data_IF_464891731181
#
_entry.id   IF_464891731181
#
_cell.length_a   1.000
_cell.length_b   1.000
_cell.length_c   1.000
_cell.angle_alpha   90.00
_cell.angle_beta   90.00
_cell.angle_gamma   90.00
#
_symmetry.space_group_name_H-M   'P 1'
#
loop_
_entity.id
_entity.type
_entity.pdbx_description
1 polymer ?
#
# COMPACT_ATOMS: atom_id res chain seq x y z
N UNK A 1 15.40 6.16 24.72
CA UNK A 1 16.11 5.38 23.35
C UNK A 1 15.14 4.20 23.21
N UNK A 2 13.96 4.90 23.04
CA UNK A 2 12.83 3.22 22.91
C UNK A 2 11.91 3.78 22.23
N UNK A 3 11.81 5.63 21.58
CA UNK A 3 11.19 6.11 21.19
C UNK A 3 10.32 5.27 19.29
N UNK A 4 11.06 4.61 18.88
CA UNK A 4 11.14 4.05 17.22
C UNK A 4 9.71 3.21 17.36
N UNK A 5 9.93 2.28 18.58
CA UNK A 5 8.37 1.45 19.18
C UNK A 5 7.50 1.76 18.78
N UNK A 6 7.40 3.01 20.23
CA UNK A 6 6.29 4.09 20.50
C UNK A 6 4.91 4.76 19.41
N UNK A 7 6.29 5.14 18.85
CA UNK A 7 5.58 6.05 17.61
C UNK A 7 5.06 4.85 15.96
N UNK A 8 4.68 3.88 16.39
CA UNK A 8 4.65 2.80 15.23
C UNK A 8 2.83 2.81 15.63
N UNK A 9 1.90 2.60 15.02
CA UNK A 9 0.63 2.12 14.65
C UNK A 9 0.47 1.29 13.35
N UNK A 10 -1.01 0.48 13.97
CA UNK A 10 -1.61 -0.41 13.07
C UNK A 10 -2.32 0.61 12.22
N UNK A 11 -2.37 0.52 10.91
CA UNK A 11 -3.19 0.81 10.07
C UNK A 11 -5.32 0.88 10.36
N UNK A 12 -5.04 0.31 11.45
CA UNK A 12 -6.63 0.69 12.08
C UNK A 12 -6.73 1.40 12.94
N UNK A 13 -5.81 1.66 14.39
CA UNK A 13 -5.45 2.60 14.65
C UNK A 13 -5.57 4.13 14.27
N UNK A 14 -4.78 4.23 13.16
CA UNK A 14 -4.94 5.08 12.32
C UNK A 14 -6.15 5.50 11.58
N UNK A 15 -6.46 4.27 11.20
CA UNK A 15 -8.11 4.80 10.98
C UNK A 15 -8.95 5.30 11.79
N UNK A 16 -9.16 4.86 12.41
CA UNK A 16 -9.94 5.11 13.86
C UNK A 16 -9.76 6.38 14.87
N UNK A 17 -8.62 6.72 14.54
CA UNK A 17 -8.17 8.35 14.79
C UNK A 17 -8.62 9.18 13.93
N UNK A 18 -8.16 9.09 12.56
CA UNK A 18 -8.72 9.86 11.29
C UNK A 18 -10.26 10.13 11.93
N UNK A 19 -11.28 8.84 11.95
CA UNK A 19 -12.33 8.57 12.07
C UNK A 19 -12.86 9.36 12.99
N UNK A 20 -12.42 9.51 14.17
CA UNK A 20 -12.87 10.31 15.20
C UNK A 20 -12.45 11.70 15.32
N UNK A 21 -11.39 11.95 14.40
CA UNK A 21 -10.51 13.56 14.31
C UNK A 21 -11.22 14.21 13.65
N UNK A 22 -11.84 13.19 12.17
CA UNK A 22 -12.81 13.85 11.06
C UNK A 22 -14.24 14.13 10.76
N UNK A 23 -14.70 12.99 11.69
CA UNK A 23 -16.11 12.51 10.66
C UNK A 23 -16.18 11.74 9.67
N UNK A 24 -15.01 11.73 9.37
CA UNK A 24 -14.73 10.62 8.01
C UNK A 24 -14.40 9.26 8.22
N UNK A 25 -15.44 7.97 7.29
CA UNK A 25 -15.34 6.42 7.70
C UNK A 25 -14.40 6.29 6.62
N UNK A 26 -13.20 6.05 7.59
CA UNK A 26 -12.31 5.30 6.40
C UNK A 26 -11.79 4.02 7.29
N UNK A 27 -11.04 2.49 6.50
CA UNK A 27 -11.23 1.93 7.28
C UNK A 27 -9.31 1.40 7.49
N UNK A 28 -8.81 0.56 8.02
CA UNK A 28 -7.43 0.15 8.15
C UNK A 28 -7.07 -0.41 6.80
N UNK A 29 -7.87 -0.71 5.60
CA UNK A 29 -7.60 -1.32 4.57
C UNK A 29 -6.92 -0.31 3.73
N UNK A 30 -8.16 0.94 3.83
CA UNK A 30 -7.68 1.85 2.89
C UNK A 30 -6.66 2.84 3.19
N UNK A 31 -6.38 3.04 4.67
CA UNK A 31 -4.82 3.09 5.37
C UNK A 31 -3.66 2.60 4.48
N UNK A 32 -3.93 1.00 4.79
CA UNK A 32 -2.85 0.39 4.17
C UNK A 32 -2.23 0.44 3.10
N UNK A 33 -3.54 0.66 1.80
CA UNK A 33 -3.30 0.63 0.36
C UNK A 33 -2.59 2.11 0.20
N UNK A 34 -2.68 2.78 1.03
CA UNK A 34 -1.99 4.30 0.59
C UNK A 34 -1.07 4.24 1.53
N UNK A 35 -0.79 3.61 2.45
CA UNK A 35 0.50 4.17 2.88
C UNK A 35 1.76 2.99 2.08
N UNK A 36 1.57 1.96 1.47
CA UNK A 36 1.94 0.75 1.00
C UNK A 36 2.36 1.75 -0.27
N UNK A 37 1.72 2.23 -0.87
CA UNK A 37 1.82 3.26 -2.14
C UNK A 37 3.00 4.04 -1.77
N UNK A 38 2.75 4.87 -0.63
CA UNK A 38 3.49 6.10 -0.56
C UNK A 38 4.87 5.46 0.24
N UNK A 39 5.22 4.14 0.22
CA UNK A 39 6.81 3.28 0.83
C UNK A 39 6.77 3.81 1.80
N UNK A 40 5.68 4.03 2.87
CA UNK A 40 5.93 4.44 4.37
C UNK A 40 5.42 2.86 5.24
N UNK A 41 4.76 2.16 5.03
CA UNK A 41 4.54 1.11 5.37
C UNK A 41 5.54 0.16 5.75
N UNK A 42 5.59 0.29 7.03
CA UNK A 42 6.61 -0.95 7.34
C UNK A 42 6.34 -2.26 8.12
N UNK A 43 7.07 -3.16 7.70
CA UNK A 43 6.58 -4.46 7.82
C UNK A 43 7.49 -4.88 8.98
N UNK A 44 6.74 -4.99 10.30
CA UNK A 44 7.39 -6.06 11.60
C UNK A 44 6.74 -7.14 11.56
N UNK A 45 7.67 -8.38 11.58
CA UNK A 45 7.07 -9.88 11.53
C UNK A 45 5.81 -9.71 10.41
N UNK A 46 4.74 -10.33 10.78
CA UNK A 46 3.32 -10.41 10.63
C UNK A 46 2.55 -9.14 10.24
N UNK A 47 3.31 -8.24 11.21
CA UNK A 47 2.42 -6.68 11.44
C UNK A 47 2.70 -5.46 10.13
N UNK A 48 1.77 -4.28 9.76
CA UNK A 48 1.88 -3.31 9.08
C UNK A 48 1.86 -2.68 10.19
N UNK A 49 2.84 -1.57 9.96
CA UNK A 49 3.04 -0.72 11.20
C UNK A 49 3.36 1.06 10.45
N UNK A 50 2.86 1.89 10.78
CA UNK A 50 3.26 2.95 10.46
C UNK A 50 3.44 4.00 11.44
N UNK A 51 4.38 5.20 10.77
CA UNK A 51 5.00 6.16 11.65
C UNK A 51 3.82 7.41 12.09
N UNK A 52 3.77 7.71 12.97
CA UNK A 52 2.79 8.46 13.66
C UNK A 52 3.44 10.26 12.57
N UNK A 53 4.96 9.97 12.58
CA UNK A 53 5.28 11.13 11.71
C UNK A 53 4.88 11.00 10.38
N UNK A 54 4.31 10.13 9.59
CA UNK A 54 3.89 9.48 7.92
C UNK A 54 3.14 9.80 8.34
N UNK A 55 1.52 10.30 9.13
CA UNK A 55 0.45 10.69 8.72
C UNK A 55 0.22 11.97 8.09
N UNK A 56 1.10 13.20 7.96
CA UNK A 56 0.67 14.20 7.18
C UNK A 56 0.92 13.88 5.88
N UNK A 57 1.82 12.90 5.31
CA UNK A 57 2.33 12.47 3.99
C UNK A 57 0.50 11.84 3.61
N UNK A 58 0.13 10.86 4.60
CA UNK A 58 -0.84 9.92 4.40
C UNK A 58 -2.43 10.76 4.13
N UNK A 59 -2.15 12.29 4.96
CA UNK A 59 -3.41 12.93 4.11
C UNK A 59 -3.08 13.80 3.47
N UNK A 60 -2.39 13.82 2.57
CA UNK A 60 -1.70 14.51 1.79
C UNK A 60 -2.89 14.39 0.24
N UNK A 61 -3.65 14.93 -0.38
CA UNK A 61 -3.84 14.82 -1.54
C UNK A 61 -3.13 14.80 -2.95
N UNK A 62 -4.09 13.55 -3.44
CA UNK A 62 -3.11 12.51 -4.45
C UNK A 62 -3.52 14.01 -5.87
N UNK A 63 -2.36 14.29 -6.81
CA UNK A 63 -2.30 15.19 -7.41
C UNK A 63 -2.63 14.09 -8.57
N UNK A 64 -2.82 14.98 -9.63
CA UNK A 64 -3.56 14.19 -10.70
C UNK A 64 -2.32 13.18 -11.50
N UNK A 65 -1.50 13.53 -11.29
CA UNK A 65 -0.09 12.87 -11.97
C UNK A 65 -0.21 11.65 -10.93
N UNK A 66 -0.58 11.65 -9.52
CA UNK A 66 -0.43 10.76 -8.87
C UNK A 66 -1.46 9.60 -9.32
N UNK A 67 -2.76 9.62 -9.28
CA UNK A 67 -3.82 9.23 -10.03
C UNK A 67 -3.29 8.41 -11.37
N UNK A 68 -2.81 9.35 -12.45
CA UNK A 68 -2.32 8.70 -13.47
C UNK A 68 -1.39 7.66 -13.03
N UNK A 69 -0.36 7.73 -12.40
CA UNK A 69 1.00 6.38 -12.07
C UNK A 69 0.05 5.25 -11.91
N UNK A 70 -0.92 5.65 -10.63
CA UNK A 70 -1.82 4.56 -9.90
C UNK A 70 -2.65 3.95 -11.31
N UNK A 71 -2.93 4.41 -12.15
CA UNK A 71 -4.13 4.07 -12.88
C UNK A 71 -3.08 2.72 -14.77
N UNK A 72 -1.49 3.68 -14.29
CA UNK A 72 -1.01 2.51 -15.26
C UNK A 72 -0.05 1.71 -15.02
N UNK A 73 -0.02 2.09 -13.36
CA UNK A 73 0.34 0.77 -12.90
C UNK A 73 -0.69 -0.31 -12.67
N UNK A 74 -1.78 -0.12 -12.59
CA UNK A 74 -2.86 -1.20 -12.39
C UNK A 74 -3.17 -1.62 -13.58
N UNK A 75 -2.92 -0.91 -14.92
CA UNK A 75 -3.20 -0.51 -16.27
C UNK A 75 -1.99 -1.05 -16.74
N UNK A 76 -0.97 -1.49 -16.12
CA UNK A 76 -0.27 -2.86 -16.89
C UNK A 76 -1.07 -3.32 -17.73
N UNK A 77 -1.14 -2.97 -19.14
CA UNK A 77 -2.08 -3.63 -20.18
C UNK A 77 -0.98 -4.78 -20.59
N UNK A 78 -1.13 -6.00 -19.82
CA UNK A 78 -0.59 -6.68 -20.56
C UNK A 78 -1.39 -7.51 -22.06
N UNK A 79 -0.74 -6.76 -23.12
CA UNK A 79 -0.99 -7.20 -23.99
C UNK A 79 -1.28 -8.51 -23.83
N UNK A 80 -2.57 -9.27 -24.89
CA UNK A 80 -2.57 -10.68 -24.91
C UNK A 80 -1.04 -11.59 -25.05
N UNK A 81 -0.20 -11.08 -25.68
CA UNK A 81 1.22 -11.42 -26.14
C UNK A 81 1.86 -11.65 -24.68
N UNK A 82 2.13 -10.70 -24.00
CA UNK A 82 2.57 -10.59 -22.79
C UNK A 82 1.96 -11.08 -21.81
N UNK A 83 0.56 -11.53 -21.98
CA UNK A 83 -0.02 -12.17 -20.83
C UNK A 83 0.21 -13.55 -21.29
N UNK A 84 0.65 -14.43 -22.18
CA UNK A 84 0.68 -15.36 -23.20
C UNK A 84 1.99 -15.93 -22.76
N UNK A 85 3.18 -15.11 -22.97
CA UNK A 85 4.73 -15.15 -22.20
C UNK A 85 4.55 -15.21 -21.06
N UNK A 86 4.06 -15.01 -20.15
CA UNK A 86 3.89 -15.31 -18.83
C UNK A 86 3.55 -16.36 -18.60
N UNK A 87 2.28 -16.77 -19.26
CA UNK A 87 1.87 -18.58 -18.83
C UNK A 87 2.98 -19.40 -19.16
N UNK A 88 3.21 -19.03 -20.41
CA UNK A 88 4.60 -20.12 -21.19
C UNK A 88 5.39 -19.74 -20.17
N UNK A 89 5.65 -19.34 -19.78
CA UNK A 89 7.22 -19.07 -18.68
C UNK A 89 6.88 -19.74 -17.38
N UNK A 90 5.61 -19.84 -16.96
CA UNK A 90 5.31 -20.04 -15.87
C UNK A 90 5.22 -21.81 -16.17
N UNK A 91 5.22 -22.66 -16.89
CA UNK A 91 4.82 -23.68 -17.70
C UNK A 91 5.87 -24.19 -17.68
N UNK A 92 7.00 -23.49 -18.54
CA UNK A 92 8.34 -24.13 -18.33
C UNK A 92 8.98 -24.27 -16.92
N UNK A 93 8.59 -23.07 -16.17
CA UNK A 93 9.22 -23.18 -14.56
C UNK A 93 8.63 -24.74 -14.34
N UNK A 94 7.64 -24.90 -14.31
CA UNK A 94 6.63 -26.19 -13.80
C UNK A 94 7.18 -27.50 -14.13
N UNK A 95 7.54 -27.35 -15.87
CA UNK A 95 7.89 -28.84 -15.95
C UNK A 95 9.25 -29.30 -15.93
N UNK A 96 10.44 -28.24 -15.21
CA UNK A 96 11.36 -28.30 -15.14
C UNK A 96 11.93 -28.86 -13.64
N UNK A 97 10.61 -29.13 -12.58
CA UNK A 97 10.60 -29.61 -11.43
C UNK A 97 10.17 -30.69 -11.18
#
# INVERSE_FOLDING_TARGET
MTDFLDNLLTPHQIAERITASTGIHLTGRTVWEKARRLGIAKKIGRSMLISIDDIPLLLKEETKEDKRERLMDQSAIRTGEQALAMLRKARLARSKK
#
